data_IF_431426557888
#
_entry.id   IF_431426557888
#
_cell.length_a   1.000
_cell.length_b   1.000
_cell.length_c   1.000
_cell.angle_alpha   90.00
_cell.angle_beta   90.00
_cell.angle_gamma   90.00
#
_symmetry.space_group_name_H-M   'P 1'
#
loop_
_entity.id
_entity.type
_entity.pdbx_description
1 polymer ?
#
# COMPACT_ATOMS: atom_id res chain seq x y z
N UNK A 1 12.25 25.73 25.62
CA UNK A 1 10.91 25.42 25.93
C UNK A 1 10.59 24.57 25.06
N UNK A 2 9.91 23.70 25.69
CA UNK A 2 9.39 22.62 24.48
C UNK A 2 8.47 23.33 23.31
N UNK A 3 8.50 22.87 22.49
CA UNK A 3 7.94 23.91 21.57
C UNK A 3 6.41 23.15 21.56
N UNK A 4 5.11 23.63 22.04
CA UNK A 4 4.18 23.32 22.12
C UNK A 4 3.68 22.78 20.72
N UNK A 5 3.42 21.45 20.30
CA UNK A 5 3.05 21.49 19.03
C UNK A 5 1.15 21.30 19.32
N UNK A 6 0.45 21.68 20.14
CA UNK A 6 -0.67 21.49 20.38
C UNK A 6 -1.54 22.56 19.62
N UNK A 7 -1.04 23.81 19.00
CA UNK A 7 -1.71 24.63 17.89
C UNK A 7 -1.34 23.99 16.69
N UNK A 8 -0.71 23.26 16.63
CA UNK A 8 -1.00 22.08 15.07
C UNK A 8 -2.54 20.89 15.30
N UNK A 9 -2.21 20.57 16.53
CA UNK A 9 -3.34 19.62 16.05
C UNK A 9 -4.84 20.25 16.73
N UNK A 10 -4.69 21.78 17.07
CA UNK A 10 -6.13 22.72 17.44
C UNK A 10 -6.41 22.72 16.04
N UNK A 11 -5.37 23.19 15.27
CA UNK A 11 -5.50 23.49 14.11
C UNK A 11 -6.14 22.13 12.60
N UNK A 12 -5.72 20.76 13.21
CA UNK A 12 -6.15 19.50 12.55
C UNK A 12 -7.55 19.24 13.15
N UNK A 13 -7.90 19.62 13.99
CA UNK A 13 -9.55 19.32 14.60
C UNK A 13 -9.96 20.40 14.04
N UNK A 14 -9.97 21.81 14.12
CA UNK A 14 -10.81 22.68 13.49
C UNK A 14 -10.92 22.32 12.00
N UNK A 15 -10.23 21.79 10.88
CA UNK A 15 -10.02 21.07 9.54
C UNK A 15 -10.91 20.13 9.86
N UNK A 16 -10.73 19.36 10.50
CA UNK A 16 -11.72 18.39 10.73
C UNK A 16 -13.23 18.31 10.66
N UNK A 17 -13.28 19.33 11.54
CA UNK A 17 -14.68 19.56 12.17
C UNK A 17 -15.72 20.02 10.50
N UNK A 18 -14.54 21.27 9.91
CA UNK A 18 -15.43 21.91 8.77
C UNK A 18 -15.34 21.02 7.48
N UNK A 19 -14.91 19.75 7.95
CA UNK A 19 -14.98 18.69 6.66
C UNK A 19 -14.00 19.22 5.63
N UNK A 20 -13.21 19.60 6.08
CA UNK A 20 -12.13 20.55 4.59
C UNK A 20 -10.56 19.34 4.99
N UNK A 21 -10.87 18.31 4.81
CA UNK A 21 -9.76 17.63 4.92
C UNK A 21 -9.10 17.19 3.68
N UNK A 22 -7.81 17.12 3.51
CA UNK A 22 -7.41 16.53 2.23
C UNK A 22 -7.58 15.44 1.63
N UNK A 23 -8.52 15.23 0.93
CA UNK A 23 -8.70 13.94 0.43
C UNK A 23 -7.67 12.69 -0.19
N UNK A 24 -6.54 13.45 -0.65
CA UNK A 24 -5.12 12.64 -0.83
C UNK A 24 -4.72 11.69 0.07
N UNK A 25 -4.67 12.76 1.01
CA UNK A 25 -3.89 12.64 2.10
C UNK A 25 -4.15 11.70 2.90
N UNK A 26 -5.79 11.56 3.32
CA UNK A 26 -6.53 10.87 3.66
C UNK A 26 -6.68 9.45 3.32
N UNK A 27 -7.12 9.63 2.33
CA UNK A 27 -7.34 8.18 1.48
C UNK A 27 -5.46 7.89 1.70
N UNK A 28 -4.96 8.06 1.80
CA UNK A 28 -3.36 7.12 1.96
C UNK A 28 -3.08 6.96 3.76
N UNK A 29 -3.81 7.70 4.15
CA UNK A 29 -4.03 6.90 5.79
C UNK A 29 -5.02 5.80 5.99
N UNK A 30 -6.28 5.83 5.41
CA UNK A 30 -7.08 4.53 4.82
C UNK A 30 -6.43 3.28 4.33
N UNK A 31 -5.94 3.94 3.29
CA UNK A 31 -5.44 2.63 2.98
C UNK A 31 -4.45 2.19 3.41
N UNK A 32 -3.11 2.60 4.32
CA UNK A 32 -2.45 2.21 5.61
C UNK A 32 -3.16 1.57 6.85
N UNK A 33 -4.59 2.21 7.07
CA UNK A 33 -5.16 1.76 8.08
C UNK A 33 -5.59 0.06 7.36
N UNK A 34 -5.67 -0.17 6.75
CA UNK A 34 -6.51 -1.33 5.84
C UNK A 34 -7.78 -0.98 5.86
N UNK A 35 -8.31 -0.01 6.06
CA UNK A 35 -9.92 0.38 6.05
C UNK A 35 -10.34 1.21 7.51
N UNK A 36 -9.53 0.89 8.65
CA UNK A 36 -10.25 1.32 9.84
C UNK A 36 -10.31 2.25 10.23
N UNK A 37 -11.46 3.37 10.08
CA UNK A 37 -11.16 4.25 10.48
C UNK A 37 -11.05 5.30 11.71
N UNK A 38 -10.82 4.40 12.28
CA UNK A 38 -10.10 5.02 13.88
C UNK A 38 -8.59 5.11 13.80
N UNK A 39 -7.59 4.34 13.26
CA UNK A 39 -6.88 4.29 12.42
C UNK A 39 -6.19 5.05 11.89
N UNK A 40 -7.04 5.21 10.49
CA UNK A 40 -7.11 6.17 9.57
C UNK A 40 -7.41 7.52 10.21
N UNK A 41 -8.12 7.59 11.12
CA UNK A 41 -8.04 9.29 11.67
C UNK A 41 -6.61 9.36 12.08
N UNK A 42 -6.22 8.35 13.42
CA UNK A 42 -5.07 8.62 14.34
C UNK A 42 -3.56 9.04 13.00
N UNK A 43 -3.87 8.12 11.84
CA UNK A 43 -2.79 8.25 10.97
C UNK A 43 -2.35 9.64 10.14
N UNK A 44 -3.81 10.16 10.09
CA UNK A 44 -4.29 11.72 9.11
C UNK A 44 -3.64 12.63 10.33
N UNK A 45 -4.08 12.85 11.30
CA UNK A 45 -3.93 13.98 12.53
C UNK A 45 -2.26 13.93 12.12
N UNK A 46 -1.71 12.27 12.42
CA UNK A 46 0.13 12.52 12.49
C UNK A 46 0.40 13.12 11.78
N UNK A 47 0.22 12.26 9.95
CA UNK A 47 0.79 13.17 9.08
C UNK A 47 0.87 14.34 8.85
N UNK A 48 -0.68 15.13 9.25
CA UNK A 48 -1.30 16.50 8.87
C UNK A 48 -0.12 17.56 9.71
N UNK A 49 -0.26 17.17 10.84
CA UNK A 49 0.86 17.75 12.32
C UNK A 49 2.23 17.81 11.46
N UNK A 50 2.42 16.65 10.93
CA UNK A 50 4.26 16.52 10.63
C UNK A 50 3.97 17.88 9.45
N UNK A 51 3.08 17.71 8.47
CA UNK A 51 2.74 18.74 6.98
C UNK A 51 2.89 20.53 7.54
N UNK A 52 2.16 20.54 8.72
CA UNK A 52 2.20 21.57 9.42
C UNK A 52 3.77 22.32 10.06
N UNK A 53 3.96 21.34 10.60
CA UNK A 53 5.77 22.53 10.69
C UNK A 53 6.37 21.81 10.14
N UNK A 54 6.72 21.28 9.05
CA UNK A 54 7.31 21.74 7.45
C UNK A 54 6.98 22.94 6.82
N UNK A 55 5.48 23.33 7.00
CA UNK A 55 5.04 24.64 6.52
C UNK A 55 5.73 25.86 7.14
N UNK A 56 5.66 25.84 8.42
CA UNK A 56 6.14 26.56 9.34
C UNK A 56 6.89 26.89 9.44
N UNK A 57 8.24 25.40 9.41
CA UNK A 57 9.66 26.01 9.72
C UNK A 57 9.89 26.60 8.24
N UNK A 58 9.42 25.87 7.10
CA UNK A 58 9.45 27.14 5.74
C UNK A 58 9.27 27.83 5.69
N UNK A 59 8.42 28.65 5.85
CA UNK A 59 7.70 29.75 6.56
C UNK A 59 8.81 30.81 7.01
N UNK A 60 9.16 30.22 8.23
CA UNK A 60 10.71 31.06 9.02
C UNK A 60 11.58 30.92 8.83
N UNK A 61 11.97 30.05 7.91
CA UNK A 61 13.05 30.15 6.53
C UNK A 61 13.10 31.55 5.38
N UNK A 62 11.66 31.23 5.16
CA UNK A 62 11.54 32.43 3.94
C UNK A 62 11.59 33.58 4.46
N UNK A 63 11.14 33.98 5.40
CA UNK A 63 11.19 34.89 6.35
C UNK A 63 12.29 35.49 7.20
N UNK A 64 13.32 34.62 6.69
CA UNK A 64 14.99 35.19 7.61
C UNK A 64 15.77 35.99 6.28
N UNK A 65 15.17 35.86 5.46
CA UNK A 65 15.95 36.32 3.98
C UNK A 65 17.00 35.37 3.37
N UNK A 66 17.17 34.43 4.07
CA UNK A 66 18.19 33.51 3.52
C UNK A 66 17.68 33.22 2.13
N UNK A 67 18.50 34.14 1.35
CA UNK A 67 18.64 33.60 -0.07
C UNK A 67 19.37 32.05 -0.44
N UNK A 68 18.46 31.13 -0.09
CA UNK A 68 18.96 29.72 -0.57
C UNK A 68 19.18 30.27 -2.41
N UNK A 69 20.43 30.44 -2.85
CA UNK A 69 20.84 30.33 -3.75
C UNK A 69 20.09 29.28 -4.71
N UNK A 70 19.14 29.09 -4.84
CA UNK A 70 18.20 28.51 -6.13
C UNK A 70 19.15 28.50 -7.13
N UNK A 71 20.45 28.06 -6.96
CA UNK A 71 20.78 27.22 -8.15
C UNK A 71 20.03 25.69 -9.03
N UNK A 72 19.62 26.47 -9.57
CA UNK A 72 18.81 25.15 -10.68
C UNK A 72 19.34 24.11 -10.72
N UNK A 73 19.99 23.36 -9.66
CA UNK A 73 20.60 21.73 -9.99
C UNK A 73 19.21 21.46 -9.80
N UNK A 74 18.49 20.38 -11.11
CA UNK A 74 18.02 19.90 -11.68
C UNK A 74 18.53 19.01 -10.68
N UNK A 75 17.47 18.57 -9.39
CA UNK A 75 17.38 17.20 -8.94
C UNK A 75 17.13 16.32 -10.03
N UNK A 76 18.02 15.86 -10.58
CA UNK A 76 17.57 14.73 -11.85
C UNK A 76 16.42 13.74 -11.03
N UNK A 77 15.00 13.25 -11.53
CA UNK A 77 13.69 12.60 -11.48
C UNK A 77 14.01 11.28 -11.40
N UNK A 78 15.39 10.99 -11.69
CA UNK A 78 15.91 9.43 -11.35
C UNK A 78 15.90 8.76 -10.11
N UNK A 79 16.04 9.82 -8.91
CA UNK A 79 16.41 9.66 -7.08
C UNK A 79 15.33 8.89 -6.69
N UNK A 80 13.62 9.08 -7.05
CA UNK A 80 12.60 9.18 -6.74
C UNK A 80 12.23 7.42 -7.26
N UNK A 81 12.67 7.28 -8.82
CA UNK A 81 12.14 6.17 -9.14
C UNK A 81 13.81 4.52 -8.71
N UNK A 82 14.72 5.04 -8.66
CA UNK A 82 15.51 4.46 -7.77
C UNK A 82 15.17 3.57 -6.63
N UNK A 83 14.34 4.32 -5.63
CA UNK A 83 13.53 3.67 -4.53
C UNK A 83 12.24 2.94 -4.72
N UNK A 84 11.66 2.77 -5.65
CA UNK A 84 10.80 2.35 -5.73
C UNK A 84 11.14 0.99 -6.57
N UNK A 85 12.06 0.95 -7.67
CA UNK A 85 12.52 0.13 -8.50
C UNK A 85 13.41 -1.20 -7.71
N UNK A 86 13.86 -0.89 -6.28
CA UNK A 86 14.53 -1.51 -5.35
C UNK A 86 13.62 -2.26 -5.09
N UNK A 87 12.07 -2.25 -4.63
CA UNK A 87 11.43 -2.87 -4.20
C UNK A 87 10.29 -4.12 -4.62
N UNK A 88 10.39 -3.63 -6.36
CA UNK A 88 9.98 -4.74 -7.44
C UNK A 88 11.06 -5.63 -7.86
N UNK A 89 12.64 -5.78 -7.24
CA UNK A 89 13.37 -6.28 -7.58
C UNK A 89 13.94 -7.80 -6.85
N UNK A 90 13.22 -7.81 -5.85
CA UNK A 90 13.42 -9.15 -4.63
C UNK A 90 12.75 -10.78 -4.87
N UNK A 91 12.05 -10.32 -6.32
CA UNK A 91 11.47 -11.51 -6.15
C UNK A 91 12.50 -12.13 -7.74
N UNK A 92 12.97 -13.46 -7.14
CA UNK A 92 14.08 -13.69 -8.11
C UNK A 92 13.00 -14.99 -8.91
N UNK A 93 13.15 -14.84 -10.59
CA UNK A 93 12.34 -15.70 -11.24
C UNK A 93 11.87 -17.60 -11.16
N UNK A 94 13.18 -17.73 -10.07
CA UNK A 94 12.82 -19.04 -9.56
C UNK A 94 11.40 -19.00 -8.69
N UNK A 95 11.13 -18.09 -8.39
CA UNK A 95 9.62 -18.00 -7.55
C UNK A 95 8.81 -18.22 -8.10
N UNK A 96 8.73 -17.64 -9.24
CA UNK A 96 7.77 -17.55 -10.50
C UNK A 96 7.92 -18.75 -11.27
N UNK A 97 8.97 -19.66 -10.98
CA UNK A 97 9.06 -20.79 -11.91
C UNK A 97 8.38 -21.86 -10.62
N UNK A 98 9.13 -21.82 -9.57
CA UNK A 98 8.44 -22.38 -8.43
C UNK A 98 6.73 -22.19 -8.54
N UNK A 99 5.97 -21.21 -8.33
CA UNK A 99 4.87 -21.07 -8.70
C UNK A 99 4.14 -21.43 -9.51
N UNK A 100 4.66 -22.06 -10.56
CA UNK A 100 4.63 -22.50 -12.23
C UNK A 100 4.31 -23.67 -11.99
N UNK A 101 5.65 -24.35 -11.52
CA UNK A 101 5.94 -25.84 -11.19
C UNK A 101 4.62 -26.31 -10.61
N UNK A 102 4.85 -25.29 -9.47
CA UNK A 102 3.39 -26.36 -8.31
C UNK A 102 2.36 -25.86 -8.78
N UNK A 103 1.75 -25.05 -9.42
CA UNK A 103 0.36 -24.57 -9.93
C UNK A 103 0.13 -25.82 -11.02
N UNK A 104 1.12 -26.39 -12.05
CA UNK A 104 0.91 -27.03 -13.00
C UNK A 104 1.18 -28.62 -12.33
N UNK A 105 1.46 -28.63 -11.04
CA UNK A 105 1.57 -30.09 -10.36
C UNK A 105 0.14 -30.34 -9.77
N UNK A 106 -0.61 -29.15 -9.29
CA UNK A 106 -1.99 -29.03 -8.06
C UNK A 106 -2.80 -29.38 -9.50
N UNK A 107 -2.89 -28.26 -10.45
CA UNK A 107 -3.86 -28.49 -11.14
C UNK A 107 -3.50 -29.91 -12.16
N UNK A 108 -2.77 -30.23 -12.62
CA UNK A 108 -2.60 -31.78 -12.75
C UNK A 108 -3.27 -33.17 -11.83
N UNK A 109 -3.21 -32.55 -10.74
CA UNK A 109 -3.63 -33.44 -9.30
C UNK A 109 -5.11 -33.49 -9.27
N UNK A 110 -5.32 -32.08 -9.05
CA UNK A 110 -7.10 -31.84 -9.46
C UNK A 110 -7.63 -32.40 -10.54
N UNK A 111 -6.95 -32.65 -12.22
CA UNK A 111 -7.24 -33.00 -12.83
C UNK A 111 -7.13 -34.34 -13.30
N UNK A 112 -6.52 -35.29 -12.52
CA UNK A 112 -6.15 -36.49 -12.22
C UNK A 112 -7.10 -36.84 -10.95
N UNK A 113 -7.44 -36.44 -9.85
CA UNK A 113 -8.29 -36.62 -9.00
C UNK A 113 -10.04 -36.70 -9.40
N UNK A 114 -10.44 -34.97 -10.32
CA UNK A 114 -11.94 -35.23 -10.99
C UNK A 114 -11.71 -35.95 -12.05
N UNK A 115 -10.41 -36.41 -12.76
CA UNK A 115 -10.68 -37.65 -13.22
C UNK A 115 -11.05 -39.17 -12.69
N UNK A 116 -10.70 -39.34 -12.02
CA UNK A 116 -10.91 -40.94 -10.90
C UNK A 116 -11.92 -40.46 -9.95
N UNK A 117 -12.73 -39.74 -10.03
CA UNK A 117 -13.92 -39.75 -9.31
C UNK A 117 -14.98 -39.96 -10.48
N UNK A 118 -14.96 -39.45 -11.58
CA UNK A 118 -15.33 -39.45 -13.30
C UNK A 118 -15.53 -40.80 -13.53
N UNK A 119 -14.64 -41.74 -13.80
CA UNK A 119 -13.95 -43.45 -13.73
C UNK A 119 -14.86 -44.15 -12.77
N UNK A 120 -14.86 -43.82 -11.33
CA UNK A 120 -15.49 -44.71 -10.07
C UNK A 120 -16.90 -44.76 -10.44
N UNK A 121 -18.15 -43.89 -11.01
CA UNK A 121 -19.21 -44.35 -11.26
C UNK A 121 -19.64 -44.58 -12.54
N UNK A 122 -18.33 -44.99 -13.58
CA UNK A 122 -18.08 -46.12 -14.80
C UNK A 122 -18.30 -47.30 -14.32
N UNK A 123 -17.96 -48.00 -13.21
CA UNK A 123 -18.04 -49.42 -13.03
C UNK A 123 -19.25 -49.89 -12.26
N UNK A 124 -19.87 -49.11 -11.46
CA UNK A 124 -21.22 -49.58 -11.02
C UNK A 124 -22.42 -49.46 -11.58
N UNK A 125 -22.68 -48.78 -12.90
CA UNK A 125 -23.74 -48.77 -13.73
C UNK A 125 -23.37 -50.34 -15.02
N UNK A 126 -22.60 -50.84 -15.11
CA UNK A 126 -22.23 -51.83 -16.06
C UNK A 126 -22.94 -53.47 -14.93
N UNK A 127 -22.66 -53.84 -14.15
CA UNK A 127 -23.20 -54.54 -12.99
C UNK A 127 -24.92 -55.26 -12.84
N UNK A 128 -25.73 -53.45 -13.56
CA UNK A 128 -27.07 -53.67 -13.29
C UNK A 128 -27.78 -53.86 -14.36
N UNK A 129 -27.02 -54.14 -15.20
CA UNK A 129 -27.90 -54.63 -16.84
C UNK A 129 -27.07 -55.42 -17.33
N UNK A 130 -26.81 -56.17 -17.05
CA UNK A 130 -26.56 -57.67 -17.45
C UNK A 130 -26.91 -58.69 -16.68
N UNK A 131 -28.37 -58.58 -16.25
CA UNK A 131 -29.29 -59.71 -15.75
C UNK A 131 -30.46 -60.24 -16.64
#
# INVERSE_FOLDING_TARGET
>A
MPANDEHFYETVSQEMKANNVQEGMWMKAYEQAMGDEKKATALYIKMRVEQLKREQAKAEMDALGVETDDDDDAMDEDGAMMAVKRIEQRIPESVWNALQIGGFLLGCLLIWIFRQELMGLGRSLRSMLGG
#
